data_IF_141601328130
#
_entry.id   IF_141601328130
#
_cell.length_a   1.000
_cell.length_b   1.000
_cell.length_c   1.000
_cell.angle_alpha   90.00
_cell.angle_beta   90.00
_cell.angle_gamma   90.00
#
_symmetry.space_group_name_H-M   'P 1'
#
loop_
_entity.id
_entity.type
_entity.pdbx_description
1 polymer ?
#
# COMPACT_ATOMS: atom_id res chain seq x y z
N UNK A 1 17.33 -10.50 29.91
CA UNK A 1 15.65 -10.17 28.89
C UNK A 1 15.39 -8.56 29.69
N UNK A 2 14.99 -7.51 28.79
CA UNK A 2 14.82 -5.82 30.08
C UNK A 2 12.95 -6.64 30.23
N UNK A 3 12.10 -6.44 30.88
CA UNK A 3 11.06 -6.46 31.76
C UNK A 3 10.08 -4.99 31.26
N UNK A 4 9.18 -5.15 30.51
CA UNK A 4 8.70 -3.03 30.55
C UNK A 4 7.34 -3.51 31.33
N UNK A 5 7.03 -2.28 31.80
CA UNK A 5 5.85 -2.21 32.19
C UNK A 5 4.92 -1.51 30.74
N UNK A 6 3.68 -1.84 31.61
CA UNK A 6 2.27 -1.43 30.23
C UNK A 6 2.65 0.07 30.06
N UNK A 7 3.23 0.87 30.79
CA UNK A 7 3.57 2.43 30.44
C UNK A 7 4.57 2.23 29.86
N UNK A 8 5.63 1.82 30.05
CA UNK A 8 6.74 1.87 29.43
C UNK A 8 6.95 1.40 27.82
N UNK A 9 5.94 0.61 27.69
CA UNK A 9 5.82 -0.33 26.65
C UNK A 9 4.91 0.77 25.57
N UNK A 10 3.71 1.47 25.61
CA UNK A 10 2.96 2.63 25.69
C UNK A 10 4.03 3.36 25.24
N UNK A 11 4.24 4.05 26.43
CA UNK A 11 5.24 5.33 26.01
C UNK A 11 6.76 4.95 24.52
N UNK A 12 6.87 3.36 24.15
CA UNK A 12 7.90 3.33 23.55
C UNK A 12 7.17 3.11 22.01
N UNK A 13 5.76 2.78 22.27
CA UNK A 13 4.75 2.84 21.15
C UNK A 13 4.53 4.15 20.66
N UNK A 14 4.26 4.96 21.46
CA UNK A 14 3.62 6.36 20.95
C UNK A 14 5.09 7.38 20.56
N UNK A 15 6.36 6.73 20.69
CA UNK A 15 7.24 7.54 20.34
C UNK A 15 7.49 7.06 18.68
N UNK A 16 7.35 6.04 18.88
CA UNK A 16 7.94 5.34 17.13
C UNK A 16 7.05 5.66 16.05
N UNK A 17 5.46 5.91 16.85
CA UNK A 17 4.18 6.21 16.02
C UNK A 17 3.96 7.60 15.57
N UNK A 18 5.46 8.61 15.67
CA UNK A 18 5.35 9.75 15.71
C UNK A 18 4.54 10.71 16.23
N UNK A 19 4.10 10.12 17.57
CA UNK A 19 2.81 10.86 18.50
C UNK A 19 3.67 12.08 19.11
N UNK A 20 5.19 11.45 19.74
CA UNK A 20 5.63 12.43 20.87
C UNK A 20 6.47 13.57 19.85
N UNK A 21 6.71 13.24 19.07
CA UNK A 21 8.08 13.15 17.75
C UNK A 21 7.71 13.54 16.08
N UNK A 22 6.27 14.52 16.02
CA UNK A 22 6.09 14.23 14.53
C UNK A 22 6.89 14.66 13.19
N UNK A 23 7.17 13.42 12.35
CA UNK A 23 8.07 13.98 11.30
C UNK A 23 6.89 14.65 10.11
N UNK A 24 7.43 14.18 8.66
CA UNK A 24 7.09 15.02 7.64
C UNK A 24 5.76 13.67 7.17
N UNK A 25 4.70 14.32 6.28
CA UNK A 25 3.87 13.46 6.30
C UNK A 25 4.61 12.69 5.15
N UNK A 26 5.41 12.45 4.60
CA UNK A 26 6.12 11.33 3.93
C UNK A 26 6.73 10.23 4.66
N UNK A 27 7.64 10.90 5.93
CA UNK A 27 7.98 10.05 6.34
C UNK A 27 7.08 8.98 7.12
N UNK A 28 5.58 9.83 7.98
CA UNK A 28 4.90 9.26 8.44
C UNK A 28 4.75 8.14 7.54
N UNK A 29 4.28 8.49 6.47
CA UNK A 29 3.16 7.54 5.49
C UNK A 29 4.34 5.96 5.22
N UNK A 30 5.58 6.71 4.59
CA UNK A 30 6.84 5.43 4.68
C UNK A 30 7.04 4.43 6.08
N UNK A 31 7.12 5.65 7.24
CA UNK A 31 7.55 4.49 8.29
C UNK A 31 6.48 3.48 8.71
N UNK A 32 5.10 4.03 8.93
CA UNK A 32 3.76 3.20 8.86
C UNK A 32 3.45 2.52 7.85
N UNK A 33 4.43 2.01 7.15
CA UNK A 33 4.26 1.02 5.97
C UNK A 33 2.80 1.50 5.07
N UNK A 34 2.70 2.71 4.60
CA UNK A 34 1.31 3.03 4.36
C UNK A 34 0.14 3.43 5.17
N UNK A 35 -0.73 4.45 5.18
CA UNK A 35 -1.74 4.62 6.01
C UNK A 35 -3.30 4.27 5.18
N UNK A 36 -3.90 2.80 5.88
CA UNK A 36 -5.22 2.44 5.31
C UNK A 36 -6.08 3.46 5.10
N UNK A 37 -6.60 3.63 3.59
CA UNK A 37 -7.13 4.40 3.03
C UNK A 37 -8.26 3.86 2.76
N UNK A 38 -9.28 3.00 3.29
CA UNK A 38 -10.54 1.74 2.93
C UNK A 38 -11.65 3.14 3.32
N UNK A 39 -11.46 4.06 4.56
CA UNK A 39 -12.67 5.43 4.61
C UNK A 39 -11.77 6.53 4.39
N UNK A 40 -12.25 7.35 3.32
CA UNK A 40 -11.49 8.48 3.30
C UNK A 40 -10.54 9.32 4.32
N UNK A 41 -11.75 9.29 5.68
CA UNK A 41 -10.95 10.33 6.82
C UNK A 41 -9.99 9.78 7.44
N UNK A 42 -9.66 8.28 7.30
CA UNK A 42 -8.84 7.40 8.19
C UNK A 42 -7.22 7.57 7.72
N UNK A 43 -6.76 7.97 6.63
CA UNK A 43 -5.33 8.92 6.62
C UNK A 43 -5.70 10.33 6.62
N UNK A 44 -6.23 11.12 6.60
CA UNK A 44 -6.58 12.55 7.05
C UNK A 44 -6.08 12.59 8.79
N UNK A 45 -7.01 11.82 9.44
CA UNK A 45 -7.02 11.79 10.86
C UNK A 45 -5.61 11.11 11.22
N UNK A 46 -5.02 10.87 10.36
CA UNK A 46 -3.63 9.83 11.01
C UNK A 46 -2.84 10.73 10.60
N UNK A 47 -2.53 11.58 9.21
CA UNK A 47 -1.35 12.68 9.44
C UNK A 47 -1.88 13.90 10.32
N UNK A 48 -3.01 14.05 10.55
CA UNK A 48 -3.36 15.46 11.56
C UNK A 48 -2.50 15.33 12.88
N UNK A 49 -2.62 13.78 13.20
CA UNK A 49 -2.11 13.25 14.37
C UNK A 49 -0.55 13.62 14.86
N UNK A 50 -0.01 13.04 13.54
CA UNK A 50 1.81 12.28 13.57
C UNK A 50 2.39 13.31 12.30
N UNK A 51 1.84 14.38 11.61
CA UNK A 51 2.46 14.79 10.62
C UNK A 51 2.57 16.55 11.17
N UNK A 52 3.76 16.96 10.87
CA UNK A 52 4.21 17.75 11.01
C UNK A 52 4.06 19.26 10.66
N UNK A 53 3.71 18.34 8.93
CA UNK A 53 3.32 19.69 7.94
C UNK A 53 2.26 19.37 7.15
N UNK A 54 1.29 18.76 8.03
CA UNK A 54 0.17 18.35 7.57
C UNK A 54 -0.73 19.71 6.81
N UNK A 55 -1.25 19.41 5.89
CA UNK A 55 -2.41 20.83 5.71
C UNK A 55 -4.23 20.12 4.76
N UNK A 56 -4.85 20.63 5.36
CA UNK A 56 -6.06 19.87 4.63
C UNK A 56 -6.03 20.06 3.53
N UNK A 57 -5.52 20.51 2.78
CA UNK A 57 -5.12 20.55 1.07
C UNK A 57 -4.20 19.88 1.22
N UNK A 58 -3.17 19.20 1.65
CA UNK A 58 -1.82 18.66 1.78
C UNK A 58 -1.77 17.53 0.77
N UNK A 59 -2.58 17.13 0.47
CA UNK A 59 -2.39 15.68 -0.74
C UNK A 59 -1.78 16.53 -1.61
N UNK A 60 -0.42 15.77 -2.05
CA UNK A 60 0.18 15.73 -3.46
C UNK A 60 0.68 14.95 -4.05
N UNK A 61 1.12 15.15 -4.88
CA UNK A 61 1.74 14.03 -6.02
C UNK A 61 2.67 13.16 -5.24
N UNK A 62 3.29 13.34 -4.34
CA UNK A 62 4.19 12.74 -3.58
C UNK A 62 3.56 11.33 -3.17
N UNK A 63 2.03 11.41 -2.74
CA UNK A 63 1.18 10.78 -2.05
C UNK A 63 0.33 9.73 -2.89
N UNK A 64 0.28 8.53 -3.18
CA UNK A 64 -0.93 8.22 -4.10
C UNK A 64 -1.68 6.88 -3.31
N UNK A 65 -2.41 6.52 -3.79
CA UNK A 65 -3.65 5.30 -3.46
C UNK A 65 -3.63 3.82 -4.46
N UNK A 66 -2.88 2.95 -3.23
CA UNK A 66 -3.38 1.51 -3.81
C UNK A 66 -3.57 0.46 -3.14
N UNK A 67 -4.05 -0.50 -3.78
CA UNK A 67 -4.30 -1.66 -2.92
C UNK A 67 -3.03 -2.57 -2.53
N UNK A 68 -2.77 -2.39 -1.10
CA UNK A 68 -1.53 -2.50 -0.68
C UNK A 68 -1.75 -3.98 0.56
N UNK A 69 -1.43 -3.88 2.18
CA UNK A 69 -1.33 -5.01 2.56
C UNK A 69 -2.74 -5.37 2.85
N UNK A 70 -2.95 -6.69 3.21
CA UNK A 70 -4.28 -7.15 3.26
C UNK A 70 -5.03 -6.78 1.86
N UNK A 71 -5.15 -6.33 0.80
CA UNK A 71 -6.03 -6.74 -0.29
C UNK A 71 -6.53 -5.09 0.39
N UNK A 72 -6.29 -4.19 0.89
CA UNK A 72 -6.84 -3.18 1.86
C UNK A 72 -6.51 -1.45 0.69
N UNK A 73 -7.07 -0.44 0.61
CA UNK A 73 -6.38 0.90 -0.35
C UNK A 73 -5.83 1.39 0.90
N UNK A 74 -4.18 1.74 0.49
CA UNK A 74 -3.64 2.64 1.58
C UNK A 74 -2.90 3.50 0.44
N UNK A 75 -2.72 4.96 1.47
CA UNK A 75 -2.29 5.57 1.26
C UNK A 75 -0.08 5.23 1.17
N UNK A 76 0.39 6.00 0.15
CA UNK A 76 1.64 5.30 0.24
C UNK A 76 2.72 6.26 -0.55
N UNK A 77 3.64 6.69 -0.04
CA UNK A 77 4.75 7.33 -1.06
C UNK A 77 4.38 7.00 -2.73
N UNK A 78 4.61 7.94 -3.56
CA UNK A 78 4.65 7.63 -4.96
C UNK A 78 5.77 6.54 -5.23
N UNK A 79 7.04 7.16 -4.86
CA UNK A 79 8.26 6.67 -5.01
C UNK A 79 8.67 5.27 -3.83
N UNK A 80 7.54 4.87 -2.94
CA UNK A 80 7.66 3.41 -2.47
C UNK A 80 6.78 2.19 -3.47
N UNK A 81 5.67 2.99 -4.55
CA UNK A 81 4.84 1.90 -5.21
C UNK A 81 5.44 0.38 -5.93
N UNK A 82 6.58 0.44 -6.28
CA UNK A 82 7.09 -0.61 -6.56
C UNK A 82 7.24 -1.59 -5.35
N UNK A 83 7.57 -1.05 -4.14
CA UNK A 83 7.88 -1.86 -3.02
C UNK A 83 6.48 -2.87 -2.64
N UNK A 84 5.64 -1.36 -2.39
CA UNK A 84 4.55 -2.02 -2.01
C UNK A 84 3.61 -3.33 -2.72
N UNK A 85 3.70 -2.71 -4.04
CA UNK A 85 3.38 -3.75 -5.28
C UNK A 85 3.78 -4.78 -5.41
N UNK A 86 5.59 -5.13 -5.56
CA UNK A 86 6.44 -6.61 -5.47
C UNK A 86 5.87 -6.96 -4.31
N UNK A 87 5.72 -6.43 -3.04
CA UNK A 87 5.55 -7.32 -1.38
C UNK A 87 3.99 -7.84 -1.69
N UNK A 88 3.31 -7.78 -2.40
CA UNK A 88 2.05 -8.49 -2.95
C UNK A 88 2.58 -9.67 -4.00
N UNK A 89 3.57 -9.65 -4.45
CA UNK A 89 4.04 -10.20 -6.29
C UNK A 89 3.52 -10.18 -6.93
N UNK A 90 3.14 -8.85 -7.32
CA UNK A 90 2.80 -7.97 -8.44
C UNK A 90 3.97 -8.24 -9.97
N UNK A 91 4.04 -7.99 -10.42
CA UNK A 91 4.35 -7.61 -11.83
C UNK A 91 4.49 -6.42 -12.67
N UNK A 92 4.96 -5.80 -13.18
CA UNK A 92 4.95 -4.34 -14.37
C UNK A 92 4.11 -5.03 -15.32
N UNK A 93 3.49 -6.24 -15.71
CA UNK A 93 2.62 -6.28 -16.74
C UNK A 93 1.71 -7.37 -17.03
N UNK A 94 0.25 -6.74 -17.64
CA UNK A 94 -0.78 -7.83 -17.86
C UNK A 94 -0.54 -8.79 -17.94
N UNK A 95 -1.14 -10.02 -17.35
CA UNK A 95 -0.82 -11.66 -17.52
C UNK A 95 -2.28 -12.20 -17.67
N UNK A 96 -1.85 -13.59 -18.63
CA UNK A 96 -2.84 -14.02 -18.65
C UNK A 96 -3.77 -14.59 -17.64
N UNK A 97 -2.94 -14.40 -16.25
CA UNK A 97 -3.87 -14.60 -15.16
C UNK A 97 -5.35 -13.86 -15.05
N UNK A 98 -5.32 -12.93 -16.14
CA UNK A 98 -6.81 -12.09 -15.92
C UNK A 98 -7.81 -12.65 -17.05
N UNK A 99 -7.68 -13.85 -17.21
CA UNK A 99 -8.51 -14.88 -17.94
C UNK A 99 -9.88 -15.69 -16.71
N UNK A 100 -9.69 -15.14 -15.68
CA UNK A 100 -10.50 -15.36 -14.30
C UNK A 100 -11.96 -14.83 -14.91
N UNK A 101 -11.67 -13.46 -15.64
CA UNK A 101 -12.77 -12.42 -16.01
C UNK A 101 -13.31 -12.96 -16.96
N UNK A 102 -12.72 -13.58 -18.00
CA UNK A 102 -13.04 -14.20 -19.61
C UNK A 102 -12.96 -13.05 -20.45
N UNK A 103 -11.66 -12.09 -20.14
CA UNK A 103 -11.19 -10.87 -21.32
C UNK A 103 -10.09 -11.84 -22.03
N UNK A 104 -9.89 -11.62 -23.08
CA UNK A 104 -8.41 -12.09 -23.78
C UNK A 104 -7.28 -10.59 -23.37
N UNK A 105 -6.45 -11.35 -23.10
CA UNK A 105 -4.97 -10.62 -22.81
C UNK A 105 -4.95 -9.06 -24.14
N UNK A 106 -5.35 -9.57 -25.19
CA UNK A 106 -5.26 -8.73 -26.02
C UNK A 106 -6.13 -7.43 -25.68
N UNK A 107 -7.13 -7.80 -25.64
CA UNK A 107 -8.47 -7.04 -25.68
C UNK A 107 -8.28 -6.45 -24.04
N UNK A 108 -7.60 -6.78 -22.46
CA UNK A 108 -6.90 -5.98 -21.96
C UNK A 108 -5.97 -5.41 -22.25
N UNK A 109 -5.17 -5.48 -22.90
CA UNK A 109 -4.22 -4.75 -23.12
C UNK A 109 -4.90 -3.26 -24.11
N UNK A 110 -5.37 -3.70 -25.19
CA UNK A 110 -6.20 -2.57 -25.89
C UNK A 110 -6.80 -1.51 -24.88
N UNK A 111 -7.67 -1.84 -23.86
CA UNK A 111 -8.64 -1.19 -23.10
C UNK A 111 -7.69 -0.61 -22.09
N UNK A 112 -6.81 -1.42 -21.54
CA UNK A 112 -5.77 -0.34 -21.10
C UNK A 112 -4.94 0.55 -21.44
N UNK A 113 -4.87 0.75 -22.57
CA UNK A 113 -3.93 1.74 -23.12
C UNK A 113 -5.09 3.32 -23.66
N UNK A 114 -6.12 2.50 -23.92
CA UNK A 114 -7.52 3.99 -23.93
C UNK A 114 -7.17 4.55 -22.51
N UNK A 115 -7.48 3.94 -21.57
CA UNK A 115 -7.93 4.22 -20.04
C UNK A 115 -6.32 4.95 -19.54
N UNK A 116 -5.37 4.50 -19.90
CA UNK A 116 -3.97 4.91 -19.56
C UNK A 116 -4.06 6.79 -19.71
N UNK A 117 -4.58 6.67 -21.94
CA UNK A 117 -4.35 8.03 -22.15
C UNK A 117 -5.37 9.19 -21.78
N UNK A 118 -6.79 8.47 -21.55
CA UNK A 118 -7.71 9.11 -20.59
C UNK A 118 -7.16 9.77 -19.08
N UNK A 119 -6.26 8.49 -18.18
CA UNK A 119 -6.28 9.51 -17.30
C UNK A 119 -5.17 10.36 -17.07
N UNK A 120 -3.67 10.35 -18.14
CA UNK A 120 -3.11 11.09 -18.35
C UNK A 120 -3.56 12.36 -18.97
N UNK A 121 -4.60 12.37 -19.82
CA UNK A 121 -5.18 13.61 -19.99
C UNK A 121 -6.22 14.18 -18.89
N UNK A 122 -6.40 13.52 -17.77
CA UNK A 122 -6.75 14.09 -16.66
C UNK A 122 -8.47 13.82 -16.38
N UNK A 123 -9.05 13.06 -17.40
CA UNK A 123 -10.01 12.18 -17.35
C UNK A 123 -9.95 10.75 -16.70
N UNK A 124 -9.74 11.07 -15.14
CA UNK A 124 -9.23 9.94 -14.58
C UNK A 124 -10.62 9.21 -13.69
N UNK A 125 -12.48 9.47 -13.47
CA UNK A 125 -13.46 9.08 -13.24
C UNK A 125 -13.78 7.62 -13.44
N UNK A 126 -14.19 6.78 -12.73
CA UNK A 126 -14.36 5.82 -13.63
C UNK A 126 -16.06 5.85 -14.44
N UNK A 127 -16.26 6.37 -14.88
CA UNK A 127 -17.12 6.95 -15.18
C UNK A 127 -17.04 7.69 -16.69
N UNK A 128 -15.92 8.61 -16.48
CA UNK A 128 -15.62 9.03 -17.82
C UNK A 128 -14.78 7.91 -18.53
N UNK A 129 -14.00 7.04 -17.59
CA UNK A 129 -12.89 5.98 -18.54
C UNK A 129 -14.06 5.02 -19.37
N UNK A 130 -15.09 4.57 -18.37
CA UNK A 130 -16.32 4.02 -19.22
C UNK A 130 -16.58 4.16 -20.59
N UNK A 131 -16.92 5.69 -19.97
CA UNK A 131 -17.70 6.23 -21.64
C UNK A 131 -16.51 6.60 -23.07
N UNK A 132 -15.15 6.78 -22.45
CA UNK A 132 -14.19 7.06 -23.18
C UNK A 132 -13.76 5.48 -23.87
N UNK A 133 -14.36 4.24 -23.64
CA UNK A 133 -13.83 3.09 -23.40
C UNK A 133 -15.23 2.89 -24.61
N UNK A 134 -16.36 2.84 -24.48
CA UNK A 134 -17.77 2.74 -25.21
C UNK A 134 -17.74 3.47 -26.24
N UNK A 135 -17.14 4.56 -26.23
CA UNK A 135 -16.88 5.50 -27.32
C UNK A 135 -15.56 5.32 -28.17
N UNK A 136 -15.12 4.83 -27.45
CA UNK A 136 -13.53 3.74 -28.79
C UNK A 136 -13.96 2.31 -29.54
N UNK A 137 -15.33 2.03 -29.32
CA UNK A 137 -16.03 1.16 -29.79
C UNK A 137 -16.12 -0.30 -28.61
N UNK A 138 -15.78 -0.13 -27.62
CA UNK A 138 -15.92 -1.31 -26.21
C UNK A 138 -17.25 -2.23 -26.62
N UNK A 139 -17.19 -3.28 -26.74
CA UNK A 139 -18.53 -4.04 -27.06
C UNK A 139 -19.02 -4.34 -25.29
N UNK A 140 -20.52 -4.08 -25.27
CA UNK A 140 -21.02 -4.12 -23.79
C UNK A 140 -21.12 -4.91 -23.12
N UNK A 141 -20.57 -6.44 -23.98
CA UNK A 141 -20.41 -7.45 -22.33
C UNK A 141 -19.43 -7.18 -21.99
N UNK A 142 -18.65 -6.28 -22.24
CA UNK A 142 -17.33 -6.38 -21.29
C UNK A 142 -16.91 -4.87 -20.63
N UNK A 143 -17.97 -4.33 -20.77
CA UNK A 143 -18.25 -3.14 -19.79
C UNK A 143 -18.04 -3.97 -18.83
N UNK A 144 -19.41 -4.48 -18.02
CA UNK A 144 -19.76 -4.85 -16.68
C UNK A 144 -17.93 -5.67 -16.15
N UNK A 145 -17.34 -6.05 -16.97
CA UNK A 145 -16.04 -7.21 -16.50
C UNK A 145 -14.83 -5.90 -16.36
N UNK A 146 -14.91 -5.20 -17.29
CA UNK A 146 -13.56 -4.14 -17.52
C UNK A 146 -13.61 -3.30 -16.27
N UNK A 147 -14.88 -2.83 -15.99
CA UNK A 147 -15.43 -2.06 -14.87
C UNK A 147 -16.35 -2.24 -13.95
N UNK A 148 -15.73 -3.76 -13.40
CA UNK A 148 -16.23 -3.98 -12.03
C UNK A 148 -15.90 -3.50 -10.85
N UNK A 149 -16.41 -3.16 -9.82
CA UNK A 149 -16.30 -2.73 -8.86
C UNK A 149 -15.83 -3.03 -8.09
N UNK A 150 -15.49 -4.74 -7.83
CA UNK A 150 -14.79 -5.23 -7.00
C UNK A 150 -13.41 -5.65 -7.57
N UNK A 151 -13.20 -5.72 -8.91
CA UNK A 151 -12.00 -5.81 -9.10
C UNK A 151 -12.14 -5.49 -10.83
N UNK A 152 -11.44 -6.34 -12.38
CA UNK A 152 -11.59 -5.80 -13.56
C UNK A 152 -10.66 -5.13 -14.28
N UNK A 153 -10.51 -4.55 -15.09
CA UNK A 153 -9.20 -3.98 -15.26
C UNK A 153 -8.72 -2.66 -14.68
N UNK A 154 -9.49 -1.86 -14.20
CA UNK A 154 -8.78 -1.16 -13.31
C UNK A 154 -7.94 -1.05 -12.28
N UNK A 155 -8.22 -2.22 -11.47
CA UNK A 155 -7.83 -2.33 -10.58
C UNK A 155 -6.75 -3.34 -11.00
N UNK A 156 -6.82 -4.59 -11.90
CA UNK A 156 -5.43 -4.50 -12.06
C UNK A 156 -3.97 -3.62 -12.98
N UNK A 157 -4.90 -2.69 -13.06
CA UNK A 157 -3.80 -2.07 -14.27
C UNK A 157 -3.26 -1.13 -12.42
N UNK A 158 -4.06 -0.85 -11.57
CA UNK A 158 -3.42 -0.80 -10.24
C UNK A 158 -2.35 -1.52 -9.51
N UNK A 159 -2.68 -2.57 -9.54
CA UNK A 159 -1.94 -3.72 -9.42
C UNK A 159 -0.64 -4.01 -10.03
N UNK A 160 -0.73 -3.40 -11.37
CA UNK A 160 0.54 -3.61 -12.64
C UNK A 160 1.43 -1.93 -12.45
N UNK A 161 1.09 -1.64 -11.58
CA UNK A 161 1.73 0.34 -11.60
C UNK A 161 1.29 1.15 -12.55
N UNK A 162 0.23 0.57 -13.47
CA UNK A 162 -0.21 1.08 -14.28
C UNK A 162 -0.67 2.41 -14.03
N UNK A 163 -1.75 2.52 -12.99
CA UNK A 163 -2.56 2.97 -13.06
C UNK A 163 -2.50 3.28 -11.04
N UNK A 164 -2.69 4.61 -10.54
CA UNK A 164 -2.87 4.67 -8.96
C UNK A 164 -4.18 5.47 -8.67
N UNK A 165 -4.50 5.55 -7.68
CA UNK A 165 -5.63 6.81 -7.09
C UNK A 165 -5.22 8.35 -6.80
N UNK A 166 -5.34 9.26 -7.24
CA UNK A 166 -5.47 10.23 -6.29
C UNK A 166 -5.21 10.23 -4.90
N UNK A 167 -3.98 10.69 -4.10
CA UNK A 167 -4.40 10.50 -2.29
C UNK A 167 -5.88 11.40 -2.01
N UNK A 168 -5.88 11.63 -1.02
CA UNK A 168 -7.20 12.29 -0.49
C UNK A 168 -8.53 11.15 -0.79
N UNK A 169 -9.58 12.69 -0.90
CA UNK A 169 -10.59 11.88 -0.64
C UNK A 169 -11.51 11.23 -2.39
N UNK A 170 -10.52 12.14 -3.02
CA UNK A 170 -10.81 11.64 -4.86
C UNK A 170 -10.81 10.46 -4.94
N UNK A 171 -11.62 9.73 -5.57
CA UNK A 171 -11.78 8.29 -6.62
C UNK A 171 -11.18 7.98 -7.62
N UNK A 172 -10.10 9.37 -7.96
CA UNK A 172 -9.91 9.47 -9.37
C UNK A 172 -8.96 8.53 -9.34
N UNK A 173 -8.28 8.31 -10.66
CA UNK A 173 -7.49 6.90 -11.38
C UNK A 173 -6.47 8.10 -11.90
N UNK A 174 -5.49 8.06 -11.67
CA UNK A 174 -4.40 8.91 -13.00
C UNK A 174 -2.99 8.23 -13.21
N UNK A 175 -2.08 8.37 -13.84
CA UNK A 175 -0.87 7.88 -13.95
C UNK A 175 0.33 7.90 -12.82
N UNK A 176 1.09 6.68 -12.30
CA UNK A 176 1.72 6.80 -11.70
C UNK A 176 2.82 8.44 -11.66
N UNK A 177 2.97 8.86 -10.51
CA UNK A 177 3.77 10.14 -10.77
C UNK A 177 5.36 9.44 -11.24
N UNK A 178 5.56 8.59 -11.24
CA UNK A 178 7.17 7.87 -10.81
C UNK A 178 7.05 6.24 -11.29
N UNK A 179 7.79 5.92 -11.88
CA UNK A 179 7.49 4.34 -12.69
C UNK A 179 7.99 3.63 -11.54
N UNK A 180 7.44 2.69 -11.14
CA UNK A 180 7.25 1.58 -10.10
C UNK A 180 9.08 0.86 -10.11
N UNK A 181 9.79 0.84 -9.17
CA UNK A 181 11.12 0.16 -8.89
C UNK A 181 10.35 -0.93 -8.42
N UNK A 182 10.50 -1.99 -9.18
CA UNK A 182 10.31 -3.19 -9.14
C UNK A 182 11.37 -4.33 -8.31
N UNK A 183 10.90 -4.76 -7.09
CA UNK A 183 12.03 -5.84 -6.89
C UNK A 183 11.41 -7.20 -6.20
N UNK A 184 12.40 -7.90 -5.82
CA UNK A 184 12.04 -9.53 -5.51
C UNK A 184 11.06 -9.18 -4.40
N UNK A 185 9.99 -10.10 -4.61
CA UNK A 185 8.72 -10.33 -3.17
C UNK A 185 9.56 -10.48 -1.81
N UNK A 186 10.31 -11.42 -1.89
CA UNK A 186 10.65 -11.64 -0.39
C UNK A 186 11.90 -10.54 0.35
N UNK A 187 12.45 -9.57 -0.46
CA UNK A 187 13.27 -8.58 -0.45
C UNK A 187 12.25 -7.51 -0.20
N UNK A 188 11.16 -7.52 -1.05
CA UNK A 188 9.94 -6.10 -0.51
C UNK A 188 9.26 -6.46 0.70
N UNK A 189 8.66 -7.82 1.27
CA UNK A 189 8.17 -8.52 2.31
C UNK A 189 9.31 -7.90 3.86
N UNK A 190 10.81 -8.40 3.39
CA UNK A 190 11.58 -8.08 4.47
C UNK A 190 11.70 -6.89 4.99
N UNK A 191 11.55 -5.99 3.68
CA UNK A 191 11.99 -4.33 4.14
C UNK A 191 10.13 -4.08 4.90
N UNK A 192 9.17 -4.20 4.48
CA UNK A 192 8.10 -3.82 5.25
C UNK A 192 8.07 -4.81 6.89
N UNK A 193 8.77 -6.00 7.06
CA UNK A 193 8.91 -6.91 8.31
C UNK A 193 10.02 -5.99 8.93
N UNK A 194 11.14 -5.59 8.80
CA UNK A 194 11.75 -4.60 9.64
C UNK A 194 11.39 -3.30 9.83
N UNK A 195 10.73 -2.75 8.76
CA UNK A 195 9.84 -0.98 9.39
C UNK A 195 8.85 -1.35 10.19
N UNK A 196 7.81 -2.87 10.52
CA UNK A 196 7.14 -3.27 11.34
C UNK A 196 8.09 -2.81 12.95
N UNK A 197 9.32 -3.73 13.01
CA UNK A 197 9.56 -3.60 14.64
C UNK A 197 10.31 -2.70 14.70
N UNK A 198 10.79 -1.52 13.79
CA UNK A 198 11.22 -0.53 13.73
C UNK A 198 10.23 0.61 14.06
N UNK A 199 8.77 0.68 13.87
CA UNK A 199 8.02 1.67 14.22
C UNK A 199 7.05 1.57 15.29
N UNK A 200 6.59 -0.18 14.84
CA UNK A 200 5.55 -1.01 16.16
C UNK A 200 6.42 -1.57 16.84
N UNK A 201 7.00 -2.05 16.86
CA UNK A 201 7.49 -2.60 18.36
C UNK A 201 7.84 -1.56 19.06
N UNK A 202 7.80 -2.31 20.61
CA UNK A 202 7.79 -3.88 20.85
C UNK A 202 6.99 -4.23 20.41
N UNK A 203 6.67 -5.58 19.56
CA UNK A 203 5.44 -6.23 19.33
C UNK A 203 5.89 -7.62 19.44
N UNK A 204 4.99 -8.68 18.87
CA UNK A 204 5.17 -9.97 18.47
C UNK A 204 5.35 -10.04 16.97
N UNK A 205 5.66 -11.42 16.88
CA UNK A 205 5.66 -12.19 15.65
C UNK A 205 4.18 -12.49 14.83
N UNK A 206 3.50 -12.31 15.76
CA UNK A 206 1.76 -12.82 15.27
C UNK A 206 1.39 -11.27 15.12
N UNK A 207 1.66 -10.11 15.62
CA UNK A 207 0.71 -8.80 15.68
C UNK A 207 1.38 -8.32 14.01
N UNK A 208 2.70 -8.71 14.06
CA UNK A 208 3.82 -8.00 12.82
C UNK A 208 2.65 -9.06 11.43
N UNK A 209 2.31 -10.37 11.44
CA UNK A 209 2.17 -11.17 10.49
C UNK A 209 0.29 -10.75 10.70
N UNK A 210 -0.43 -10.44 11.36
CA UNK A 210 -1.50 -9.92 11.17
C UNK A 210 -1.87 -8.66 10.58
N UNK A 211 -0.81 -7.37 11.14
CA UNK A 211 -0.78 -6.06 10.23
C UNK A 211 -0.12 -6.27 9.05
N UNK A 212 0.73 -7.01 8.70
CA UNK A 212 0.86 -6.94 7.31
C UNK A 212 -0.02 -8.06 6.70
N UNK A 213 -0.47 -9.18 7.02
CA UNK A 213 -1.86 -10.28 6.06
C UNK A 213 -0.87 -11.54 5.90
N UNK A 214 0.54 -11.58 6.29
CA UNK A 214 1.40 -12.92 6.10
C UNK A 214 1.02 -14.05 7.29
N UNK A 215 1.41 -15.04 6.46
CA UNK A 215 1.68 -16.07 8.12
C UNK A 215 2.87 -15.91 8.58
N UNK A 216 2.69 -16.04 9.88
CA UNK A 216 3.52 -16.27 11.12
C UNK A 216 4.45 -16.50 10.90
N UNK A 217 4.77 -17.95 10.01
CA UNK A 217 5.99 -18.33 9.93
C UNK A 217 6.63 -17.70 8.52
N UNK A 218 6.17 -17.37 7.64
CA UNK A 218 6.82 -16.14 6.46
C UNK A 218 7.64 -15.25 7.73
N UNK A 219 6.86 -14.63 8.36
CA UNK A 219 7.65 -13.30 9.09
C UNK A 219 8.88 -14.16 9.65
N UNK A 220 8.29 -15.04 10.70
CA UNK A 220 9.86 -15.55 11.41
C UNK A 220 10.82 -16.22 10.27
N UNK A 221 10.66 -16.52 9.14
CA UNK A 221 11.37 -16.70 8.10
C UNK A 221 11.90 -15.45 7.19
N UNK A 222 11.15 -14.26 7.35
CA UNK A 222 12.09 -13.60 7.02
C UNK A 222 12.61 -12.49 7.73
N UNK A 223 12.60 -12.81 9.12
CA UNK A 223 13.40 -11.96 10.17
C UNK A 223 14.69 -12.64 9.87
N UNK A 224 15.26 -13.86 10.21
CA UNK A 224 15.88 -14.99 10.13
C UNK A 224 16.67 -14.90 8.54
N UNK A 225 16.12 -14.74 7.19
CA UNK A 225 16.98 -14.51 5.87
C UNK A 225 17.63 -13.25 5.57
N UNK A 226 16.58 -12.27 5.99
CA UNK A 226 17.33 -11.05 6.41
C UNK A 226 17.88 -10.37 7.30
N UNK A 227 18.43 -11.13 8.20
CA UNK A 227 19.68 -11.17 9.10
C UNK A 227 18.77 -10.03 10.11
N UNK A 228 18.11 -10.26 10.45
CA UNK A 228 17.34 -8.57 11.48
C UNK A 228 17.57 -9.07 13.03
N UNK A 229 18.54 -8.19 13.23
CA UNK A 229 18.78 -8.51 14.76
C UNK A 229 18.09 -7.86 15.61
N UNK A 230 16.79 -8.71 15.66
CA UNK A 230 15.67 -8.52 16.84
C UNK A 230 16.19 -8.14 17.99
N UNK A 231 15.89 -6.65 18.77
CA UNK A 231 15.77 -6.82 20.80
C UNK A 231 14.67 -7.43 20.75
N UNK A 232 15.27 -8.05 22.32
CA UNK A 232 14.15 -8.90 23.05
C UNK A 232 13.52 -8.07 24.25
N UNK A 233 12.21 -7.91 24.50
CA UNK A 233 11.81 -7.33 25.99
C UNK A 233 10.88 -8.41 26.07
N UNK A 234 9.94 -8.70 27.27
CA UNK A 234 9.12 -8.91 28.20
C UNK A 234 7.72 -7.72 28.72
N UNK A 235 6.97 -8.24 28.53
CA UNK A 235 5.46 -7.27 28.73
C UNK A 235 4.22 -7.92 29.46
N UNK A 236 4.10 -8.41 30.75
CA UNK A 236 3.36 -9.42 31.33
C UNK A 236 3.39 -10.68 30.99
N UNK A 237 4.55 -10.98 30.96
CA UNK A 237 5.32 -12.40 30.09
C UNK A 237 4.95 -12.89 29.06
N UNK A 238 4.72 -11.99 27.78
CA UNK A 238 4.70 -11.80 26.60
C UNK A 238 6.25 -11.53 26.06
N UNK A 239 6.78 -12.48 25.61
CA UNK A 239 8.03 -11.87 24.50
C UNK A 239 7.68 -10.81 23.35
N UNK A 240 8.67 -9.78 23.30
CA UNK A 240 8.66 -8.97 22.48
C UNK A 240 9.57 -8.36 21.56
N UNK A 241 9.30 -7.89 20.29
CA UNK A 241 10.70 -7.88 19.39
C UNK A 241 10.32 -6.36 18.76
N UNK A 242 11.39 -5.24 18.71
CA UNK A 242 11.77 -4.45 18.14
C UNK A 242 13.09 -4.55 17.50
N UNK A 243 13.21 -3.21 16.83
CA UNK A 243 14.27 -2.84 16.04
C UNK A 243 14.35 -1.40 16.32
N UNK A 244 15.97 -1.17 16.63
CA UNK A 244 16.25 0.24 16.82
C UNK A 244 17.44 0.41 18.00
N UNK A 245 18.17 1.31 18.24
CA UNK A 245 18.67 1.88 19.69
C UNK A 245 18.39 1.56 20.94
#
# INVERSE_FOLDING_TARGET
MTCLTKKELLAQSLARHHVLQRASRLQVVSDLCGLQAQFATGPREALRIWARDYTEDGWDRRLVKIWSHRGTIHVVPASELGLHLSARGNTGSLTEAWYGWGIPLSEGERWADVIRERAAAGMGEREELKRACVAAGMAPELVPRIFNGWGGLLKEMCDRGMLVYEAGTSKRFTLPPEEPVWMPRDEARAMFVRRYFEHFGPATIADCAAFLGYPSSEVAGLVCRAGLSLRRVTCDGTELFYLGD
#
